data_IF_757486012259
#
_entry.id   IF_757486012259
#
_cell.length_a   1.000
_cell.length_b   1.000
_cell.length_c   1.000
_cell.angle_alpha   90.00
_cell.angle_beta   90.00
_cell.angle_gamma   90.00
#
_symmetry.space_group_name_H-M   'P 1'
#
loop_
_entity.id
_entity.type
_entity.pdbx_description
1 polymer ?
#
# COMPACT_ATOMS: atom_id res chain seq x y z
N UNK A 1 -11.82 -37.05 -1.78
CA UNK A 1 -10.50 -37.31 -2.86
C UNK A 1 -11.13 -36.07 -3.92
N UNK A 2 -9.98 -35.08 -4.36
CA UNK A 2 -10.03 -33.52 -4.82
C UNK A 2 -9.81 -33.69 -6.17
N UNK A 3 -10.16 -33.82 -7.43
CA UNK A 3 -9.89 -33.72 -9.16
C UNK A 3 -9.63 -32.81 -9.46
N UNK A 4 -8.66 -32.53 -10.78
CA UNK A 4 -8.60 -31.39 -11.21
C UNK A 4 -9.19 -32.14 -12.75
N UNK A 5 -10.01 -31.06 -13.55
CA UNK A 5 -10.35 -31.44 -15.01
C UNK A 5 -9.73 -30.49 -15.68
N UNK A 6 -9.09 -31.28 -16.58
CA UNK A 6 -8.02 -31.04 -17.57
C UNK A 6 -8.65 -31.83 -19.01
N UNK A 7 -8.62 -30.70 -20.08
CA UNK A 7 -9.16 -30.94 -21.12
C UNK A 7 -8.06 -31.62 -22.05
N UNK A 8 -7.88 -32.43 -22.50
CA UNK A 8 -6.68 -33.48 -23.62
C UNK A 8 -7.09 -32.77 -25.03
N UNK A 9 -5.70 -32.07 -25.57
CA UNK A 9 -5.75 -31.34 -26.46
C UNK A 9 -5.85 -32.14 -27.66
N UNK A 10 -5.12 -33.10 -27.80
CA UNK A 10 -5.34 -34.33 -28.52
C UNK A 10 -6.40 -35.20 -28.79
N UNK A 11 -7.54 -35.48 -27.91
CA UNK A 11 -8.53 -36.06 -28.12
C UNK A 11 -10.10 -35.35 -27.78
N UNK A 12 -10.20 -33.92 -27.43
CA UNK A 12 -11.07 -32.98 -26.64
C UNK A 12 -11.77 -33.81 -25.62
N UNK A 13 -11.06 -34.64 -24.71
CA UNK A 13 -12.03 -34.85 -23.89
C UNK A 13 -11.44 -34.34 -23.13
N UNK A 14 -12.16 -34.61 -21.54
CA UNK A 14 -12.08 -33.93 -20.45
C UNK A 14 -11.84 -35.33 -19.45
N UNK A 15 -10.85 -35.31 -18.75
CA UNK A 15 -9.80 -36.29 -18.24
C UNK A 15 -10.18 -35.74 -16.63
N UNK A 16 -10.52 -36.42 -15.88
CA UNK A 16 -10.35 -36.01 -14.03
C UNK A 16 -9.01 -36.62 -13.77
N UNK A 17 -8.16 -35.99 -13.44
CA UNK A 17 -6.97 -36.29 -12.80
C UNK A 17 -7.18 -36.55 -11.30
N UNK A 18 -6.62 -37.19 -10.68
CA UNK A 18 -7.10 -37.01 -8.95
C UNK A 18 -5.66 -36.61 -8.30
N UNK A 19 -5.87 -35.32 -7.53
CA UNK A 19 -5.30 -34.84 -6.94
C UNK A 19 -4.34 -35.42 -5.77
N UNK A 20 -2.73 -35.59 -5.73
CA UNK A 20 -2.22 -35.93 -4.52
C UNK A 20 -2.22 -34.73 -3.23
N UNK A 21 -2.21 -35.28 -2.15
CA UNK A 21 -2.37 -33.76 -0.93
C UNK A 21 -1.27 -32.68 -0.88
N UNK A 22 -0.16 -33.52 -1.55
CA UNK A 22 1.06 -32.48 -2.17
C UNK A 22 0.33 -31.46 -3.30
N UNK A 23 -0.13 -32.05 -3.99
CA UNK A 23 -0.70 -30.82 -5.14
C UNK A 23 -2.42 -30.25 -4.79
N UNK A 24 -2.75 -30.48 -4.10
CA UNK A 24 -3.98 -29.60 -3.09
C UNK A 24 -3.16 -28.76 -2.22
N UNK A 25 -2.15 -29.12 -1.54
CA UNK A 25 -1.60 -27.99 -0.68
C UNK A 25 -1.07 -26.82 -1.82
N UNK A 26 0.00 -27.56 -2.85
CA UNK A 26 0.68 -26.52 -3.39
C UNK A 26 -0.70 -25.45 -4.30
N UNK A 27 -2.20 -26.40 -4.18
CA UNK A 27 -3.24 -25.24 -4.92
C UNK A 27 -3.53 -24.70 -3.75
N UNK A 28 -3.20 -24.47 -2.33
CA UNK A 28 -3.26 -23.54 -1.46
C UNK A 28 -3.03 -21.57 -1.85
N UNK A 29 -3.92 -20.78 -1.75
CA UNK A 29 -3.92 -19.65 -2.58
C UNK A 29 -2.88 -18.93 -1.36
N UNK A 30 -1.36 -19.22 -1.52
CA UNK A 30 -0.79 -18.32 -0.93
C UNK A 30 -1.35 -16.82 -0.13
N UNK A 31 -1.60 -16.48 0.58
CA UNK A 31 -1.98 -15.07 1.30
C UNK A 31 -1.38 -14.59 1.21
N UNK A 32 -1.38 -13.21 0.92
CA UNK A 32 -0.20 -12.06 0.72
C UNK A 32 0.54 -11.90 1.76
N UNK A 33 1.77 -11.51 1.88
CA UNK A 33 2.35 -11.20 3.13
C UNK A 33 1.53 -9.83 3.38
N UNK A 34 1.56 -9.69 4.81
CA UNK A 34 0.97 -8.03 5.74
C UNK A 34 1.93 -7.25 4.80
N UNK A 35 1.25 -6.08 4.68
CA UNK A 35 2.85 -5.06 4.29
C UNK A 35 3.24 -4.21 5.59
N UNK A 36 4.58 -3.99 5.81
CA UNK A 36 5.26 -3.67 7.32
C UNK A 36 4.14 -2.50 8.14
N UNK A 37 4.38 -2.34 9.32
CA UNK A 37 3.30 -1.47 9.35
C UNK A 37 4.09 -0.50 9.80
N UNK A 38 4.84 -0.24 9.97
CA UNK A 38 5.81 0.78 10.02
C UNK A 38 7.03 1.47 8.60
N UNK A 39 6.73 2.32 7.94
CA UNK A 39 7.92 2.81 7.38
C UNK A 39 8.48 4.39 7.66
N UNK A 40 10.06 4.35 7.70
CA UNK A 40 10.05 5.77 7.84
C UNK A 40 9.71 7.14 6.88
N UNK A 41 9.84 8.53 7.53
CA UNK A 41 9.69 9.79 6.92
C UNK A 41 9.90 9.41 5.34
N UNK A 42 11.42 9.36 5.23
CA UNK A 42 12.46 8.94 4.22
C UNK A 42 11.50 8.22 2.71
N UNK A 43 11.15 6.78 3.36
CA UNK A 43 11.07 5.73 2.74
C UNK A 43 9.81 6.08 2.13
N UNK A 44 8.89 6.54 2.98
CA UNK A 44 7.49 7.25 2.67
C UNK A 44 7.26 8.12 1.40
N UNK A 45 7.71 9.79 1.74
CA UNK A 45 7.68 10.40 0.87
C UNK A 45 8.74 9.75 -0.42
N UNK A 46 9.52 9.28 -0.25
CA UNK A 46 10.58 8.68 -1.74
C UNK A 46 9.73 7.73 -1.76
N UNK A 47 8.99 6.83 -1.58
CA UNK A 47 8.00 6.05 -2.28
C UNK A 47 6.61 6.52 -2.97
N UNK A 48 6.01 7.98 -2.44
CA UNK A 48 5.64 8.86 -2.81
C UNK A 48 5.95 9.97 -4.44
N UNK A 49 6.66 9.87 -4.45
CA UNK A 49 7.63 10.59 -5.64
C UNK A 49 8.18 9.28 -6.51
N UNK A 50 8.48 8.25 -6.23
CA UNK A 50 8.34 7.34 -6.80
C UNK A 50 7.36 6.69 -8.24
N UNK A 51 6.40 6.97 -7.45
CA UNK A 51 4.97 6.78 -7.28
C UNK A 51 3.95 8.11 -8.51
N UNK A 52 4.92 8.98 -8.51
CA UNK A 52 4.58 10.51 -9.12
C UNK A 52 3.91 11.43 -8.58
N UNK A 53 3.34 10.41 -7.42
CA UNK A 53 2.05 11.67 -6.59
C UNK A 53 2.43 12.72 -5.87
N UNK A 54 3.94 13.14 -5.87
CA UNK A 54 4.50 14.33 -5.60
C UNK A 54 6.00 14.38 -6.10
N UNK A 55 6.45 15.21 -6.32
CA UNK A 55 7.69 16.03 -7.06
C UNK A 55 8.73 15.42 -5.74
N UNK A 56 9.81 15.40 -6.93
CA UNK A 56 11.45 14.38 -6.34
C UNK A 56 11.87 15.92 -5.01
N UNK A 57 11.25 16.88 -5.61
CA UNK A 57 11.71 18.09 -5.06
C UNK A 57 10.52 18.51 -3.61
N UNK A 58 9.32 18.13 -3.92
CA UNK A 58 8.48 18.20 -2.98
C UNK A 58 8.92 17.22 -1.81
N UNK A 59 9.43 15.48 -2.47
CA UNK A 59 9.92 14.71 -1.19
C UNK A 59 10.83 15.23 -0.53
N UNK A 60 11.43 15.81 -1.18
CA UNK A 60 13.13 16.36 -0.92
C UNK A 60 12.76 17.54 0.67
N UNK A 61 11.94 18.57 0.03
CA UNK A 61 11.49 19.08 1.04
C UNK A 61 10.69 19.31 2.32
N UNK A 62 10.14 17.91 1.90
CA UNK A 62 9.52 17.41 3.49
C UNK A 62 10.22 16.68 4.79
N UNK A 63 11.49 16.36 3.76
CA UNK A 63 12.45 15.60 4.54
C UNK A 63 13.52 16.55 5.31
N UNK A 64 13.70 17.91 4.83
CA UNK A 64 14.78 18.91 5.10
C UNK A 64 14.65 19.52 5.15
N UNK A 65 13.37 20.02 5.22
CA UNK A 65 12.89 21.22 6.10
C UNK A 65 11.17 20.84 6.48
N UNK A 66 10.82 19.97 6.68
CA UNK A 66 9.71 19.56 7.50
C UNK A 66 8.27 20.27 6.11
N UNK A 67 8.70 20.53 5.06
CA UNK A 67 7.83 21.30 4.43
C UNK A 67 6.86 20.16 3.85
N UNK A 68 5.36 20.59 3.81
CA UNK A 68 4.37 19.73 3.40
C UNK A 68 4.21 19.46 1.96
N UNK A 69 4.16 18.70 0.81
CA UNK A 69 3.63 18.80 -0.05
C UNK A 69 2.65 19.43 -0.41
N UNK A 70 2.47 19.76 -1.81
CA UNK A 70 1.15 20.81 -1.92
C UNK A 70 0.03 19.81 -1.83
N UNK A 71 -0.10 18.52 -2.70
CA UNK A 71 -0.67 18.02 -2.52
C UNK A 71 -1.58 17.56 -0.93
N UNK A 72 -0.83 17.09 0.35
CA UNK A 72 -1.00 17.11 1.47
C UNK A 72 -1.49 18.60 2.14
N UNK A 73 -0.87 19.21 1.86
CA UNK A 73 -1.45 20.56 2.50
C UNK A 73 -3.48 20.56 1.71
N UNK A 74 -3.60 20.29 0.56
CA UNK A 74 -5.05 20.32 -0.10
C UNK A 74 -5.67 19.46 0.62
N UNK A 75 -4.93 18.53 1.12
CA UNK A 75 -5.83 17.13 1.68
C UNK A 75 -5.70 17.68 3.19
N UNK A 76 -5.42 17.99 3.88
CA UNK A 76 -5.20 18.78 5.16
C UNK A 76 -5.95 19.79 5.43
N UNK A 77 -5.96 20.69 4.68
CA UNK A 77 -6.98 22.20 4.29
C UNK A 77 -8.35 21.80 4.07
N UNK A 78 -8.99 20.59 3.67
CA UNK A 78 -9.81 19.81 3.17
C UNK A 78 -10.82 19.66 4.69
N UNK A 79 -10.01 19.26 5.83
CA UNK A 79 -10.60 18.81 7.29
C UNK A 79 -11.28 20.09 7.36
N UNK A 80 -12.76 19.61 7.54
CA UNK A 80 -13.84 20.94 8.01
C UNK A 80 -13.29 21.63 9.88
N UNK A 81 -12.83 20.25 10.84
CA UNK A 81 -12.68 20.13 11.96
C UNK A 81 -11.38 20.93 12.20
N UNK A 82 -10.86 22.25 12.81
CA UNK A 82 -9.73 22.97 13.06
C UNK A 82 -8.59 21.78 13.83
N UNK A 83 -9.65 21.10 14.88
CA UNK A 83 -8.33 20.43 15.81
C UNK A 83 -7.89 19.21 14.94
N UNK A 84 -8.80 18.63 13.81
CA UNK A 84 -8.42 17.55 13.60
C UNK A 84 -7.28 18.27 12.28
N UNK A 85 -7.62 18.84 11.87
CA UNK A 85 -6.58 19.68 11.18
C UNK A 85 -5.46 20.18 11.63
N UNK A 86 -5.27 20.32 12.35
CA UNK A 86 -3.50 20.76 12.99
C UNK A 86 -3.50 19.51 13.90
N UNK A 87 -4.20 18.53 14.22
CA UNK A 87 -3.39 17.25 14.52
C UNK A 87 -2.58 17.03 13.42
N UNK A 88 -3.86 16.53 12.10
CA UNK A 88 -3.25 16.14 10.73
C UNK A 88 -1.94 16.81 10.41
N UNK A 89 -2.13 17.69 10.31
CA UNK A 89 -0.52 18.82 10.23
C UNK A 89 0.54 18.80 10.56
N UNK A 90 0.36 18.22 12.13
CA UNK A 90 1.31 17.92 13.03
C UNK A 90 1.89 16.74 12.86
N UNK A 91 0.94 15.33 12.58
CA UNK A 91 1.75 14.34 12.21
C UNK A 91 2.49 14.31 11.28
N UNK A 92 1.93 14.51 9.86
CA UNK A 92 2.67 14.71 9.07
C UNK A 92 4.12 15.40 8.77
N UNK A 93 4.05 16.66 9.82
CA UNK A 93 5.56 17.24 9.79
C UNK A 93 6.38 16.64 10.79
N UNK A 94 5.49 16.05 11.90
CA UNK A 94 6.53 16.27 12.73
C UNK A 94 7.11 14.55 13.54
N UNK A 95 6.20 13.60 12.54
CA UNK A 95 6.46 11.96 12.17
C UNK A 95 7.95 12.17 11.83
N UNK A 96 8.55 10.76 12.13
CA UNK A 96 9.83 10.09 12.10
C UNK A 96 9.38 8.99 11.27
N UNK A 97 8.22 8.25 11.32
CA UNK A 97 7.81 6.76 11.32
C UNK A 97 6.40 7.45 10.85
N UNK A 98 5.85 6.45 10.04
CA UNK A 98 4.64 6.64 9.44
C UNK A 98 3.76 4.67 9.54
N UNK A 99 2.70 4.59 10.94
CA UNK A 99 2.36 3.38 10.62
C UNK A 99 0.65 3.16 9.68
N UNK A 100 0.71 2.34 9.02
CA UNK A 100 -0.12 1.75 8.06
C UNK A 100 -1.40 2.15 8.53
N UNK A 101 -1.52 1.34 10.21
CA UNK A 101 -2.91 1.72 10.62
C UNK A 101 -3.50 3.00 11.24
N UNK A 102 -2.42 3.92 10.73
CA UNK A 102 -3.05 5.15 11.24
C UNK A 102 -3.85 5.90 10.51
N UNK A 103 -5.07 6.50 11.07
CA UNK A 103 -6.79 6.66 10.48
C UNK A 103 -6.07 7.42 9.05
N UNK A 104 -4.80 8.64 9.17
CA UNK A 104 -4.46 9.29 8.46
C UNK A 104 -4.37 9.00 7.16
N UNK A 105 -3.72 7.63 7.05
CA UNK A 105 -3.47 7.00 5.81
C UNK A 105 -5.01 6.24 5.35
N UNK A 106 -6.07 6.01 5.84
CA UNK A 106 -7.08 5.53 5.03
C UNK A 106 -7.81 6.68 4.84
N UNK A 107 -7.83 7.41 5.53
CA UNK A 107 -8.11 8.96 5.48
C UNK A 107 -7.57 9.54 3.79
N UNK A 108 -6.31 9.49 3.74
CA UNK A 108 -5.69 9.73 2.36
C UNK A 108 -5.96 9.05 1.60
N UNK A 109 -6.10 7.67 1.39
CA UNK A 109 -6.48 6.78 0.89
C UNK A 109 -8.16 7.15 0.23
N UNK A 110 -8.92 7.34 0.79
CA UNK A 110 -10.46 7.67 0.87
C UNK A 110 -10.67 8.66 -0.21
N UNK A 111 -9.41 10.10 0.29
CA UNK A 111 -9.63 10.87 -0.60
C UNK A 111 -8.79 10.89 -2.04
N UNK A 112 -7.91 10.24 -1.72
CA UNK A 112 -7.63 9.65 -3.24
C UNK A 112 -8.32 9.12 -4.17
N UNK A 113 -9.72 8.40 -3.82
CA UNK A 113 -9.97 7.06 -4.35
C UNK A 113 -9.01 5.69 -4.85
N UNK A 114 -7.72 5.84 -3.64
CA UNK A 114 -6.82 4.92 -3.43
C UNK A 114 -8.04 3.04 -2.70
N UNK A 115 -8.03 2.21 -3.27
CA UNK A 115 -7.36 0.65 -2.47
C UNK A 115 -6.97 0.26 -1.45
N UNK A 116 -7.34 -0.35 -0.60
CA UNK A 116 -6.31 -0.70 0.71
C UNK A 116 -5.17 -1.27 0.33
N UNK A 117 -5.17 -2.42 -0.79
CA UNK A 117 -4.20 -2.96 -1.18
C UNK A 117 -3.27 -2.22 -1.85
N UNK A 118 -3.68 -0.95 -2.70
CA UNK A 118 -3.05 -0.44 -3.16
C UNK A 118 -1.86 0.34 -1.85
N UNK A 119 -2.78 0.89 -1.26
CA UNK A 119 -1.73 1.33 0.33
C UNK A 119 -1.16 0.41 0.63
N UNK A 120 -1.38 -0.81 0.79
CA UNK A 120 -0.29 -2.14 1.16
C UNK A 120 0.46 -2.01 0.39
N UNK A 121 0.82 -2.23 -1.06
CA UNK A 121 1.69 -2.33 -1.85
C UNK A 121 2.47 -0.85 -1.63
N UNK A 122 1.95 0.15 -1.55
CA UNK A 122 2.97 1.57 -1.35
C UNK A 122 3.92 1.42 0.22
N UNK A 123 3.90 0.70 0.83
CA UNK A 123 4.19 0.88 2.43
C UNK A 123 5.19 -1.01 1.95
N UNK A 124 4.82 -1.23 0.99
CA UNK A 124 5.88 -2.80 1.11
C UNK A 124 6.48 -2.15 0.38
N UNK A 125 6.58 -1.60 -0.98
CA UNK A 125 7.47 -1.08 -1.49
C UNK A 125 8.57 0.04 -1.21
N UNK A 126 7.98 0.86 -0.22
CA UNK A 126 8.26 1.83 0.48
C UNK A 126 9.50 0.96 1.30
N UNK A 127 8.99 0.24 2.18
CA UNK A 127 10.13 -0.66 3.42
C UNK A 127 11.21 -1.16 2.15
N UNK A 128 10.99 -1.64 1.07
CA UNK A 128 12.45 -1.93 0.39
C UNK A 128 13.12 -1.15 -0.10
N UNK A 129 12.88 0.37 0.18
CA UNK A 129 14.25 1.33 0.31
C UNK A 129 14.86 1.32 1.50
N UNK A 130 16.17 1.55 1.14
CA UNK A 130 17.52 1.03 2.03
C UNK A 130 17.49 2.60 1.84
#
# INVERSE_FOLDING_TARGET
MTFRVVYDLATGERQEIPLTPEEIAALEPIAPEPPPNEISRRQFFQELANRELITKEEALAAITSGTLPAEFETLVAAILDEDIEWQARMALCGATTFLRTNWFVDYFAAMKGFSSAYMDDLWSKAFLIT
#
